data_IF_635639992941
#
_entry.id   IF_635639992941
#
_cell.length_a   1.000
_cell.length_b   1.000
_cell.length_c   1.000
_cell.angle_alpha   90.00
_cell.angle_beta   90.00
_cell.angle_gamma   90.00
#
_symmetry.space_group_name_H-M   'P 1'
#
loop_
_entity.id
_entity.type
_entity.pdbx_description
1 polymer ?
#
# COMPACT_ATOMS: atom_id res chain seq x y z
N UNK A 1 -2.56 -3.07 18.23
CA UNK A 1 -1.17 -2.28 18.89
C UNK A 1 0.15 -3.79 19.79
N UNK A 2 1.07 -3.00 18.83
CA UNK A 2 2.03 -4.23 19.25
C UNK A 2 3.12 -3.43 19.85
N UNK A 3 3.54 -3.24 21.01
CA UNK A 3 4.26 -2.69 21.75
C UNK A 3 5.78 -3.06 20.53
N UNK A 4 6.16 -2.21 20.45
CA UNK A 4 7.93 -2.55 20.08
C UNK A 4 8.89 -1.99 21.43
N UNK A 5 9.28 -2.84 21.52
CA UNK A 5 10.15 -3.19 23.00
C UNK A 5 11.64 -2.77 22.72
N UNK A 6 11.82 -1.16 22.80
CA UNK A 6 13.23 -0.39 22.44
C UNK A 6 13.94 -1.01 23.66
N UNK A 7 14.38 -1.93 23.41
CA UNK A 7 15.73 -2.44 24.16
C UNK A 7 16.89 -2.04 23.94
N UNK A 8 17.32 -0.95 24.66
CA UNK A 8 18.63 0.47 24.71
C UNK A 8 19.25 -0.09 25.16
N UNK A 9 20.30 -1.27 24.86
CA UNK A 9 21.13 -1.58 25.62
C UNK A 9 22.58 -0.39 25.90
N UNK A 10 22.92 0.47 27.03
CA UNK A 10 24.08 1.36 27.44
C UNK A 10 24.78 -0.17 27.62
N UNK A 11 26.15 0.17 26.79
CA UNK A 11 27.17 -0.59 27.14
C UNK A 11 28.30 0.45 27.86
N UNK A 12 28.07 0.07 29.10
CA UNK A 12 28.94 0.45 29.94
C UNK A 12 30.61 -0.46 29.91
N UNK A 13 31.34 0.48 29.49
CA UNK A 13 32.92 0.14 29.25
C UNK A 13 33.47 -0.84 31.03
N UNK A 14 32.92 -1.97 31.15
CA UNK A 14 33.95 -2.50 32.45
C UNK A 14 34.80 -3.35 31.10
N UNK A 15 36.11 -2.29 31.69
CA UNK A 15 37.49 -3.52 31.74
C UNK A 15 37.55 -4.48 32.54
N UNK A 16 36.51 -5.52 32.17
CA UNK A 16 36.44 -6.91 32.65
C UNK A 16 38.23 -7.43 31.76
N UNK A 17 39.23 -8.24 32.39
CA UNK A 17 40.04 -9.35 31.61
C UNK A 17 38.80 -10.50 31.40
N UNK A 18 38.62 -10.43 29.97
CA UNK A 18 38.03 -11.84 29.40
C UNK A 18 38.88 -12.84 29.18
N UNK A 19 39.09 -13.93 29.98
CA UNK A 19 39.43 -15.30 29.78
C UNK A 19 38.54 -15.62 28.42
N UNK A 20 38.83 -15.61 27.16
CA UNK A 20 38.06 -16.48 26.39
C UNK A 20 38.65 -16.00 25.03
N UNK A 21 39.16 -16.58 24.04
CA UNK A 21 39.25 -16.49 22.87
C UNK A 21 39.15 -15.57 22.06
N UNK A 22 39.88 -14.32 21.77
CA UNK A 22 39.54 -13.09 21.55
C UNK A 22 39.38 -13.08 19.90
N UNK A 23 39.73 -14.56 19.33
CA UNK A 23 39.24 -14.92 17.84
C UNK A 23 38.06 -14.84 18.11
N UNK A 24 37.34 -15.76 18.95
CA UNK A 24 36.11 -15.97 19.13
C UNK A 24 34.98 -14.64 19.02
N UNK A 25 35.52 -13.93 20.25
CA UNK A 25 34.64 -12.60 19.94
C UNK A 25 34.47 -11.91 19.06
N UNK A 26 35.46 -11.74 18.63
CA UNK A 26 35.30 -11.13 17.32
C UNK A 26 34.29 -11.44 16.26
N UNK A 27 34.72 -13.53 15.95
CA UNK A 27 33.86 -13.79 14.81
C UNK A 27 32.20 -13.66 15.61
N UNK A 28 32.09 -13.89 16.80
CA UNK A 28 30.92 -13.15 17.42
C UNK A 28 30.22 -11.92 17.54
N UNK A 29 30.92 -11.09 17.32
CA UNK A 29 30.87 -10.18 17.22
C UNK A 29 30.53 -9.74 15.64
N UNK A 30 30.91 -10.18 14.55
CA UNK A 30 30.34 -10.28 13.01
C UNK A 30 28.91 -10.98 13.07
N UNK A 31 28.88 -12.38 13.49
CA UNK A 31 27.80 -13.07 13.66
C UNK A 31 26.46 -12.21 14.23
N UNK A 32 26.81 -11.64 15.26
CA UNK A 32 25.50 -10.70 15.75
C UNK A 32 25.27 -9.42 14.96
N UNK A 33 25.89 -9.07 14.17
CA UNK A 33 25.92 -8.02 13.44
C UNK A 33 25.22 -8.18 11.63
N UNK A 34 25.54 -9.35 11.31
CA UNK A 34 24.89 -10.26 10.26
C UNK A 34 23.65 -10.86 10.85
N UNK A 35 23.29 -10.91 11.97
CA UNK A 35 21.66 -11.58 12.61
C UNK A 35 21.12 -10.20 12.32
N UNK A 36 21.25 -9.03 13.37
CA UNK A 36 21.04 -7.96 13.16
C UNK A 36 19.99 -7.60 11.75
N UNK A 37 21.37 -7.61 10.72
CA UNK A 37 20.54 -7.31 9.38
C UNK A 37 19.52 -7.99 8.65
N UNK A 38 19.87 -9.23 9.00
CA UNK A 38 18.44 -10.62 8.40
C UNK A 38 17.52 -9.59 9.56
N UNK A 39 17.34 -9.74 10.43
CA UNK A 39 16.08 -9.35 11.23
C UNK A 39 15.70 -8.06 10.41
N UNK A 40 16.75 -7.54 10.12
CA UNK A 40 16.19 -6.12 9.83
C UNK A 40 15.36 -6.10 8.40
N UNK A 41 16.21 -6.63 7.58
CA UNK A 41 15.66 -7.22 6.20
C UNK A 41 13.77 -7.89 6.15
N UNK A 42 13.79 -9.32 7.26
CA UNK A 42 13.03 -9.73 7.32
C UNK A 42 12.27 -8.68 7.98
N UNK A 43 12.13 -7.83 8.68
CA UNK A 43 11.08 -6.95 9.26
C UNK A 43 10.65 -5.91 7.62
N UNK A 44 11.38 -5.48 7.61
CA UNK A 44 11.39 -4.33 6.07
C UNK A 44 10.50 -5.45 5.13
N UNK A 45 10.94 -6.42 4.75
CA UNK A 45 9.83 -7.39 3.68
C UNK A 45 8.72 -7.70 4.37
N UNK A 46 8.37 -7.99 5.45
CA UNK A 46 7.17 -7.70 6.19
C UNK A 46 6.13 -6.96 6.26
N UNK A 47 7.05 -5.48 6.92
CA UNK A 47 6.24 -4.24 6.43
C UNK A 47 5.83 -4.42 4.87
N UNK A 48 6.75 -4.07 4.14
CA UNK A 48 6.13 -3.95 2.64
C UNK A 48 4.90 -4.59 2.11
N UNK A 49 4.66 -5.52 2.68
CA UNK A 49 3.95 -6.96 2.39
C UNK A 49 2.69 -6.70 2.87
N UNK A 50 2.64 -5.82 4.31
CA UNK A 50 1.86 -5.62 5.09
C UNK A 50 1.06 -4.51 4.40
N UNK A 51 1.88 -3.37 4.52
CA UNK A 51 1.29 -2.31 4.20
C UNK A 51 -0.15 -2.50 2.21
N UNK A 52 1.51 -2.87 1.32
CA UNK A 52 0.51 -3.66 0.41
C UNK A 52 -1.17 -4.10 0.49
N UNK A 53 -0.90 -5.18 1.42
CA UNK A 53 -1.85 -5.69 0.99
C UNK A 53 -3.22 -4.99 1.63
N UNK A 54 -3.07 -3.94 2.93
CA UNK A 54 -3.87 -3.44 3.77
C UNK A 54 -4.19 -2.29 2.92
N UNK A 55 -3.64 -1.59 1.99
CA UNK A 55 -3.88 -0.69 0.96
C UNK A 55 -4.79 -1.08 -0.28
N UNK A 56 -4.38 -2.23 -0.77
CA UNK A 56 -5.25 -3.05 -1.78
C UNK A 56 -6.82 -3.66 -0.62
N UNK A 57 -6.58 -3.91 0.15
CA UNK A 57 -7.92 -4.30 0.57
C UNK A 57 -8.62 -3.54 0.94
N UNK A 58 -7.87 -1.59 1.27
CA UNK A 58 -9.14 -0.86 1.56
C UNK A 58 -9.62 -0.10 0.00
N UNK A 59 -8.78 -0.22 -1.23
CA UNK A 59 -8.64 0.57 -2.65
C UNK A 59 -10.18 -0.32 -2.93
N UNK A 60 -9.88 -2.28 -2.67
CA UNK A 60 -11.07 -2.91 -3.33
C UNK A 60 -12.63 -2.67 -2.80
N UNK A 61 -12.10 -2.38 -1.41
CA UNK A 61 -13.09 -1.75 -0.13
C UNK A 61 -14.54 -0.93 -0.67
N UNK A 62 -13.34 0.36 -0.89
CA UNK A 62 -13.98 1.60 -1.27
C UNK A 62 -14.55 1.42 -2.93
N UNK A 63 -13.76 0.39 -3.55
CA UNK A 63 -14.15 0.58 -4.99
C UNK A 63 -15.83 -0.35 -5.15
N UNK A 64 -15.85 -1.32 -4.17
CA UNK A 64 -17.20 -2.56 -4.25
C UNK A 64 -18.40 -1.80 -3.69
N UNK A 65 -18.29 -0.75 -2.67
CA UNK A 65 -19.14 0.11 -2.06
C UNK A 65 -19.45 0.93 -2.82
N UNK A 66 -18.71 0.99 -4.09
CA UNK A 66 -18.76 2.47 -4.81
C UNK A 66 -19.62 1.90 -5.65
N UNK A 67 -19.43 0.58 -6.47
CA UNK A 67 -20.07 -0.12 -7.40
C UNK A 67 -21.12 -0.75 -6.68
N UNK A 68 -21.52 -1.17 -5.90
CA UNK A 68 -22.90 -1.47 -5.41
C UNK A 68 -24.19 -0.57 -5.26
N UNK A 69 -23.59 0.84 -4.90
CA UNK A 69 -24.33 1.91 -5.08
C UNK A 69 -24.53 2.57 -6.28
N UNK A 70 -23.61 2.37 -7.30
CA UNK A 70 -24.26 2.75 -8.42
C UNK A 70 -25.30 2.02 -9.16
N UNK A 71 -24.90 0.49 -8.79
CA UNK A 71 -25.96 -0.19 -9.44
C UNK A 71 -27.62 -0.17 -8.69
N UNK A 72 -27.64 -0.24 -6.91
CA UNK A 72 -28.95 0.22 -6.80
C UNK A 72 -29.14 1.15 -7.36
N UNK A 73 -28.74 2.46 -7.64
CA UNK A 73 -28.96 3.37 -7.69
C UNK A 73 -29.72 3.53 -9.61
N UNK A 74 -28.92 2.35 -10.12
CA UNK A 74 -29.19 2.30 -11.92
C UNK A 74 -30.59 1.28 -11.60
N UNK A 75 -30.42 0.57 -10.84
CA UNK A 75 -31.69 -0.49 -10.63
C UNK A 75 -32.86 0.37 -10.21
N UNK A 76 -33.06 1.07 -9.26
CA UNK A 76 -33.80 1.70 -8.67
C UNK A 76 -34.45 2.60 -9.98
N UNK A 77 -33.74 3.12 -10.65
CA UNK A 77 -34.56 4.08 -11.61
C UNK A 77 -34.73 2.99 -13.00
N UNK A 78 -34.20 2.16 -13.32
CA UNK A 78 -34.61 1.37 -13.93
C UNK A 78 -36.40 0.43 -14.09
N UNK A 79 -36.41 0.04 -12.64
CA UNK A 79 -37.57 -0.13 -11.98
C UNK A 79 -38.53 0.79 -12.17
N UNK A 80 -37.98 1.95 -11.91
CA UNK A 80 -39.02 3.08 -11.67
C UNK A 80 -40.00 3.58 -13.17
N UNK A 81 -38.55 3.47 -14.34
CA UNK A 81 -39.12 3.21 -16.21
C UNK A 81 -39.93 2.57 -16.42
N UNK A 82 -39.84 1.32 -15.87
CA UNK A 82 -40.41 -0.01 -15.75
C UNK A 82 -42.09 -0.39 -15.37
N UNK A 83 -42.54 0.82 -14.30
CA UNK A 83 -43.33 0.94 -13.99
C UNK A 83 -44.29 2.32 -14.43
N UNK A 84 -43.73 3.45 -14.94
CA UNK A 84 -44.16 4.20 -15.69
C UNK A 84 -44.59 3.61 -17.20
N UNK A 85 -43.91 2.86 -18.21
CA UNK A 85 -43.90 1.78 -19.18
C UNK A 85 -45.32 1.03 -18.98
N UNK A 86 -45.40 0.68 -17.86
CA UNK A 86 -46.61 -0.12 -17.50
C UNK A 86 -47.95 0.69 -17.27
N UNK A 87 -47.91 1.67 -16.72
CA UNK A 87 -48.83 2.81 -16.45
C UNK A 87 -49.28 3.28 -17.95
N UNK A 88 -48.51 3.47 -18.93
CA UNK A 88 -48.55 4.44 -20.31
C UNK A 88 -49.33 3.54 -20.74
N UNK A 89 -48.95 1.98 -20.88
CA UNK A 89 -49.88 0.97 -21.61
C UNK A 89 -51.01 0.70 -21.65
N UNK A 90 -51.64 0.51 -20.35
CA UNK A 90 -52.77 0.33 -19.45
C UNK A 90 -53.69 2.31 -19.87
N UNK A 91 -52.89 2.73 -20.21
CA UNK A 91 -53.55 4.08 -20.80
C UNK A 91 -53.81 4.21 -21.86
N UNK A 92 -52.99 2.91 -22.69
CA UNK A 92 -53.17 3.13 -24.27
C UNK A 92 -52.01 4.67 -25.21
N UNK A 93 -51.25 5.05 -24.10
CA UNK A 93 -50.19 5.92 -24.89
C UNK A 93 -48.44 5.29 -25.17
N UNK A 94 -48.36 6.13 -26.38
CA UNK A 94 -47.58 5.11 -27.10
C UNK A 94 -46.11 5.91 -26.16
N UNK A 95 -45.28 5.66 -25.52
CA UNK A 95 -44.56 6.15 -24.87
C UNK A 95 -43.44 5.22 -24.92
N UNK A 96 -43.43 3.82 -25.70
CA UNK A 96 -42.01 3.01 -25.67
C UNK A 96 -40.78 3.34 -25.86
N UNK A 97 -40.52 4.30 -27.05
CA UNK A 97 -39.44 4.56 -28.06
C UNK A 97 -38.84 5.77 -27.32
N UNK A 98 -39.12 6.41 -26.15
CA UNK A 98 -39.09 7.77 -25.48
C UNK A 98 -38.17 7.09 -23.70
N UNK A 99 -38.97 5.81 -23.74
CA UNK A 99 -38.93 5.09 -22.50
C UNK A 99 -37.88 4.00 -22.81
N UNK A 100 -37.48 3.73 -24.22
CA UNK A 100 -36.35 3.10 -24.19
C UNK A 100 -34.71 3.94 -24.45
N UNK A 101 -35.29 4.96 -25.34
CA UNK A 101 -33.96 6.31 -25.45
C UNK A 101 -33.63 6.90 -23.55
N UNK A 102 -34.79 6.66 -22.80
CA UNK A 102 -34.19 7.14 -21.32
C UNK A 102 -33.56 5.88 -20.40
N UNK A 103 -34.39 4.81 -20.80
CA UNK A 103 -33.35 3.77 -20.17
C UNK A 103 -31.77 3.26 -21.20
N UNK A 104 -31.63 3.58 -22.46
CA UNK A 104 -30.31 3.99 -22.79
C UNK A 104 -29.49 4.70 -22.25
N UNK A 105 -29.71 6.12 -21.92
CA UNK A 105 -29.03 6.68 -21.36
C UNK A 105 -28.81 6.56 -19.96
N UNK A 106 -29.09 5.75 -19.12
CA UNK A 106 -29.09 5.84 -17.92
C UNK A 106 -27.84 4.26 -18.03
N UNK A 107 -28.30 3.29 -18.72
CA UNK A 107 -27.24 2.24 -19.11
C UNK A 107 -26.11 2.60 -19.68
N UNK A 108 -25.70 3.29 -20.34
CA UNK A 108 -24.65 4.08 -20.95
C UNK A 108 -24.12 4.85 -19.83
N UNK A 109 -24.46 5.86 -19.06
CA UNK A 109 -23.90 6.51 -18.09
C UNK A 109 -23.55 5.63 -16.74
N UNK A 110 -24.22 4.11 -16.45
CA UNK A 110 -24.03 3.50 -15.62
C UNK A 110 -22.23 2.72 -15.93
N UNK A 111 -22.52 2.44 -17.27
CA UNK A 111 -21.31 1.72 -17.64
C UNK A 111 -19.69 2.66 -18.10
N UNK A 112 -20.12 3.99 -17.84
CA UNK A 112 -19.15 4.68 -18.42
C UNK A 112 -18.55 5.00 -16.45
N UNK A 113 -19.44 5.18 -16.25
CA UNK A 113 -19.43 5.83 -14.03
C UNK A 113 -18.41 4.24 -13.77
N UNK A 114 -19.02 3.18 -14.00
CA UNK A 114 -18.11 1.93 -13.98
C UNK A 114 -17.21 1.43 -14.17
N UNK A 115 -16.42 2.23 -15.50
CA UNK A 115 -15.44 2.16 -16.01
C UNK A 115 -14.47 2.90 -15.56
N UNK A 116 -15.19 4.37 -15.15
CA UNK A 116 -14.44 5.33 -14.22
C UNK A 116 -14.19 4.66 -12.59
N UNK A 117 -14.56 4.04 -12.34
CA UNK A 117 -14.43 3.28 -10.35
C UNK A 117 -12.97 2.54 -10.70
N UNK A 118 -12.81 1.68 -12.03
CA UNK A 118 -12.07 1.09 -12.08
C UNK A 118 -11.06 1.16 -12.49
N UNK A 119 -10.83 3.13 -12.99
CA UNK A 119 -9.31 3.53 -13.51
C UNK A 119 -9.29 4.18 -11.86
N UNK A 120 -10.36 4.67 -10.93
CA UNK A 120 -9.47 5.05 -10.04
C UNK A 120 -8.79 4.23 -9.13
N UNK A 121 -9.77 3.20 -9.34
CA UNK A 121 -8.57 1.78 -8.47
C UNK A 121 -7.53 1.66 -8.81
N UNK A 122 -7.57 1.21 -10.21
CA UNK A 122 -5.85 0.91 -10.96
C UNK A 122 -4.92 2.03 -11.27
N UNK A 123 -5.81 3.47 -10.69
CA UNK A 123 -4.62 4.21 -10.38
C UNK A 123 -3.78 4.75 -8.74
N UNK A 124 -4.98 4.31 -7.95
CA UNK A 124 -4.43 3.93 -6.43
C UNK A 124 -3.96 3.19 -6.78
N UNK A 125 -3.81 1.76 -6.86
CA UNK A 125 -3.01 0.45 -7.03
C UNK A 125 -1.39 0.72 -7.50
N UNK A 126 -1.63 1.85 -8.54
CA UNK A 126 0.00 1.92 -9.23
C UNK A 126 0.78 2.85 -8.37
N UNK A 127 -0.40 3.76 -7.77
CA UNK A 127 0.64 5.08 -6.55
C UNK A 127 0.79 4.10 -5.69
N UNK A 128 0.19 3.05 -4.59
CA UNK A 128 1.01 2.19 -3.75
C UNK A 128 1.69 1.68 -4.39
N UNK A 129 1.86 0.74 -4.92
CA UNK A 129 2.96 -0.23 -6.07
C UNK A 129 4.55 1.00 -5.98
N UNK A 130 4.55 2.29 -6.44
CA UNK A 130 4.96 3.70 -6.74
C UNK A 130 5.92 3.68 -5.06
N UNK A 131 4.96 3.74 -4.54
CA UNK A 131 5.85 4.26 -3.08
C UNK A 131 6.31 3.03 -2.22
N UNK A 132 6.17 2.11 -2.56
CA UNK A 132 6.97 0.90 -2.10
C UNK A 132 7.72 -0.18 -2.99
N UNK A 133 8.22 1.18 -3.95
CA UNK A 133 9.80 0.87 -4.35
C UNK A 133 10.70 1.69 -3.79
N UNK A 134 10.90 2.53 -2.91
CA UNK A 134 11.30 3.12 -2.30
C UNK A 134 12.29 2.25 -1.11
N UNK A 135 11.40 0.86 -0.41
CA UNK A 135 12.04 -0.15 0.43
C UNK A 135 12.41 -0.98 -0.74
N UNK A 136 12.46 -1.22 -2.06
CA UNK A 136 13.29 -2.62 -2.94
C UNK A 136 15.01 -1.71 -2.97
N UNK A 137 15.04 -0.81 -2.91
CA UNK A 137 16.20 0.30 -2.66
C UNK A 137 16.64 -0.46 -1.14
N UNK A 138 16.08 0.05 -0.46
CA UNK A 138 16.59 -0.41 1.26
C UNK A 138 16.63 -1.91 1.03
N UNK A 139 16.32 -2.66 0.47
CA UNK A 139 16.70 -4.10 0.08
C UNK A 139 17.93 -4.51 -0.06
N UNK A 140 17.99 -3.31 -1.21
CA UNK A 140 19.96 -3.82 -1.87
C UNK A 140 21.05 -3.13 -0.62
N UNK A 141 20.86 -2.10 0.13
CA UNK A 141 21.51 -1.22 1.09
C UNK A 141 21.41 -2.73 2.32
N UNK A 142 20.77 -3.43 2.47
CA UNK A 142 20.60 -4.34 3.36
C UNK A 142 21.26 -5.83 3.24
N UNK A 143 21.33 -6.19 1.59
CA UNK A 143 22.21 -7.02 1.14
C UNK A 143 24.09 -6.52 1.46
N UNK A 144 23.89 -5.20 0.85
CA UNK A 144 25.08 -4.33 0.77
C UNK A 144 26.05 -4.75 2.20
N UNK A 145 25.19 -4.24 3.23
CA UNK A 145 25.75 -4.58 4.39
C UNK A 145 26.13 -6.20 5.13
N UNK A 146 25.00 -6.90 4.53
CA UNK A 146 25.53 -8.56 4.59
C UNK A 146 26.77 -8.93 4.08
N UNK A 147 26.94 -8.10 2.93
CA UNK A 147 28.59 -8.93 1.76
C UNK A 147 29.81 -7.86 2.48
N UNK A 148 29.23 -6.68 3.08
CA UNK A 148 30.32 -5.96 3.80
C UNK A 148 30.90 -6.85 4.81
N UNK A 149 29.98 -7.62 5.88
CA UNK A 149 30.13 -8.33 7.40
C UNK A 149 30.79 -9.48 6.65
N UNK A 150 30.87 -10.00 5.89
CA UNK A 150 31.11 -11.53 4.92
C UNK A 150 32.78 -11.28 4.54
N UNK A 151 32.77 -10.13 4.64
CA UNK A 151 34.41 -9.72 3.89
C UNK A 151 35.27 -9.31 4.97
N UNK A 152 34.88 -8.48 6.26
CA UNK A 152 35.32 -8.47 7.54
C UNK A 152 36.66 -9.24 7.60
N UNK A 153 36.30 -10.47 7.87
CA UNK A 153 37.41 -11.58 8.46
C UNK A 153 38.35 -11.91 7.67
N UNK A 154 38.02 -12.02 6.20
CA UNK A 154 39.43 -11.92 5.36
C UNK A 154 40.08 -10.96 4.91
N UNK A 155 39.59 -9.42 5.41
CA UNK A 155 39.96 -7.96 4.61
C UNK A 155 40.91 -8.04 6.43
N UNK A 156 40.44 -8.11 7.49
CA UNK A 156 41.21 -8.24 8.71
C UNK A 156 42.32 -9.05 8.98
N UNK A 157 42.61 -10.38 7.61
CA UNK A 157 44.11 -11.31 8.27
C UNK A 157 44.83 -10.55 8.36
N UNK A 158 45.47 -10.98 9.37
CA UNK A 158 46.75 -10.67 9.59
C UNK A 158 47.24 -11.91 10.59
N UNK A 159 48.77 -12.47 10.33
CA UNK A 159 49.59 -13.45 10.78
C UNK A 159 49.62 -13.16 12.34
N UNK A 160 49.53 -11.64 13.24
CA UNK A 160 49.32 -11.28 14.26
C UNK A 160 48.00 -11.30 14.54
N UNK A 161 47.56 -12.28 15.62
CA UNK A 161 46.50 -12.48 15.62
C UNK A 161 45.89 -11.21 16.16
N UNK A 162 46.63 -10.46 17.69
CA UNK A 162 46.08 -9.44 17.96
C UNK A 162 45.53 -8.18 16.82
N UNK A 163 46.60 -7.90 16.19
CA UNK A 163 45.90 -6.75 15.00
C UNK A 163 44.91 -7.62 14.40
N UNK A 164 44.92 -8.73 13.69
CA UNK A 164 43.35 -9.29 13.12
C UNK A 164 42.58 -8.82 13.96
N UNK A 165 41.95 -9.34 15.03
CA UNK A 165 41.15 -8.79 16.16
C UNK A 165 40.56 -7.56 16.50
N UNK A 166 41.80 -6.37 16.81
CA UNK A 166 41.01 -5.41 16.90
C UNK A 166 41.14 -4.71 15.53
N UNK A 167 41.19 -5.13 13.83
CA UNK A 167 40.99 -4.73 12.93
C UNK A 167 39.69 -5.13 13.10
N UNK A 168 38.68 -6.81 13.07
CA UNK A 168 37.90 -7.12 13.42
C UNK A 168 36.91 -6.06 13.48
N UNK A 169 37.33 -5.82 14.94
CA UNK A 169 36.31 -4.84 16.17
C UNK A 169 35.94 -3.54 15.33
N UNK A 170 37.21 -2.97 14.87
CA UNK A 170 37.27 -1.42 14.55
C UNK A 170 36.09 -1.86 13.13
N UNK A 171 36.19 -2.46 12.21
CA UNK A 171 35.43 -2.49 10.92
C UNK A 171 33.97 -3.07 11.53
N UNK A 172 33.40 -3.61 12.30
CA UNK A 172 32.28 -4.63 13.20
C UNK A 172 31.63 -3.32 13.43
N UNK A 173 32.60 -2.31 14.62
CA UNK A 173 31.79 -1.09 14.80
C UNK A 173 30.98 0.08 14.15
N UNK A 174 32.54 0.28 12.67
CA UNK A 174 31.56 1.34 11.53
C UNK A 174 30.71 0.31 10.84
N UNK A 175 30.69 -0.86 10.87
CA UNK A 175 29.27 -1.36 10.21
C UNK A 175 27.87 -1.59 10.81
N UNK A 176 28.32 -1.54 12.59
CA UNK A 176 27.24 -1.17 13.19
C UNK A 176 26.53 0.14 13.49
N UNK A 177 27.30 1.13 13.09
CA UNK A 177 27.06 2.69 12.94
C UNK A 177 26.44 2.88 11.31
N UNK A 178 26.98 2.20 10.61
CA UNK A 178 25.60 1.84 9.15
C UNK A 178 24.37 1.14 9.42
N UNK A 179 24.63 0.11 10.32
CA UNK A 179 23.46 -0.62 10.40
C UNK A 179 22.57 0.13 11.25
N UNK A 180 22.29 1.18 12.14
CA UNK A 180 21.41 2.04 12.83
C UNK A 180 21.13 3.08 11.91
N UNK A 181 21.76 3.57 11.18
CA UNK A 181 21.22 4.27 10.33
C UNK A 181 20.75 3.52 9.06
N UNK A 182 20.83 2.65 8.66
CA UNK A 182 19.74 1.86 7.41
C UNK A 182 17.93 1.53 8.61
N UNK A 183 18.25 0.72 9.87
CA UNK A 183 17.29 0.59 10.37
C UNK A 183 16.49 2.04 10.41
N UNK A 184 17.33 3.26 10.48
CA UNK A 184 16.49 4.67 10.75
C UNK A 184 16.07 5.17 9.53
N UNK A 185 15.92 5.13 8.56
CA UNK A 185 15.97 5.38 7.09
C UNK A 185 14.72 4.52 6.73
N UNK A 186 14.71 3.00 7.19
CA UNK A 186 13.98 2.23 6.58
C UNK A 186 12.49 2.45 7.75
N UNK A 187 12.84 3.09 8.88
CA UNK A 187 11.67 3.29 9.74
C UNK A 187 11.18 4.85 9.43
N UNK A 188 11.70 5.40 9.03
CA UNK A 188 11.18 6.74 8.09
C UNK A 188 10.90 6.65 7.06
N UNK A 189 11.24 5.77 5.71
CA UNK A 189 10.06 5.79 5.02
C UNK A 189 8.85 4.92 4.85
N UNK A 190 9.17 3.98 6.18
CA UNK A 190 8.06 3.08 6.31
C UNK A 190 6.92 4.27 6.68
N UNK A 191 7.05 5.04 7.43
CA UNK A 191 6.11 6.16 8.55
C UNK A 191 5.35 6.94 7.33
N UNK A 192 6.68 7.43 6.10
CA UNK A 192 5.90 8.29 4.62
C UNK A 192 5.25 7.79 3.88
N UNK A 193 5.55 6.35 3.43
CA UNK A 193 4.47 5.58 3.00
C UNK A 193 3.06 5.27 3.43
N UNK A 194 3.19 5.23 5.00
CA UNK A 194 2.17 4.61 5.47
C UNK A 194 1.08 6.65 5.37
N UNK A 195 2.17 7.24 5.37
CA UNK A 195 1.14 8.87 5.65
C UNK A 195 0.38 8.88 4.06
N UNK A 196 1.48 8.93 3.06
CA UNK A 196 1.11 8.77 1.28
C UNK A 196 0.33 7.69 0.93
N UNK A 197 -0.23 6.07 1.44
CA UNK A 197 -1.23 5.48 1.79
C UNK A 197 -2.69 6.46 2.06
N UNK A 198 -2.89 7.11 2.73
CA UNK A 198 -3.86 7.75 3.86
C UNK A 198 -4.46 8.51 2.51
N UNK A 199 -3.18 9.51 1.86
CA UNK A 199 -3.54 10.32 0.90
C UNK A 199 -4.06 9.66 -0.26
N UNK A 200 -3.36 8.63 -0.70
CA UNK A 200 -3.99 7.57 -1.73
C UNK A 200 -5.30 7.12 -1.49
N UNK A 201 -5.85 6.77 -0.55
CA UNK A 201 -6.70 6.03 -0.07
C UNK A 201 -7.96 6.94 -0.13
N UNK A 202 -7.60 8.66 0.52
CA UNK A 202 -8.65 9.38 0.27
C UNK A 202 -8.73 10.13 -1.09
N UNK A 203 -8.04 9.79 -2.01
CA UNK A 203 -7.89 10.09 -3.61
C UNK A 203 -8.86 9.01 -4.24
N UNK A 204 -8.62 7.89 -4.04
CA UNK A 204 -9.65 6.93 -4.11
C UNK A 204 -10.71 7.21 -3.86
N UNK A 205 -11.21 7.34 -2.39
CA UNK A 205 -12.95 8.10 -2.30
C UNK A 205 -13.44 8.81 -2.82
N UNK A 206 -12.45 9.99 -2.84
CA UNK A 206 -13.02 11.13 -3.94
C UNK A 206 -12.95 11.09 -5.56
N UNK A 207 -12.77 9.96 -6.02
CA UNK A 207 -12.42 9.68 -7.25
C UNK A 207 -13.84 8.70 -7.68
N UNK A 208 -13.78 8.23 -6.90
CA UNK A 208 -15.12 6.88 -6.72
C UNK A 208 -16.77 8.29 -6.48
N UNK A 209 -16.25 8.84 -5.52
CA UNK A 209 -17.66 9.78 -5.03
C UNK A 209 -18.02 10.48 -6.32
N UNK A 210 -16.95 11.46 -7.09
CA UNK A 210 -17.22 11.95 -8.21
C UNK A 210 -17.90 10.91 -9.58
N UNK A 211 -17.82 9.93 -9.36
CA UNK A 211 -18.06 8.95 -10.31
C UNK A 211 -19.52 8.68 -10.22
N UNK A 212 -19.95 8.38 -8.51
CA UNK A 212 -21.21 7.91 -8.15
C UNK A 212 -21.90 9.65 -8.61
N UNK A 213 -21.78 10.70 -8.43
CA UNK A 213 -22.44 11.95 -8.11
C UNK A 213 -22.82 12.59 -9.41
N UNK A 214 -21.83 12.22 -10.62
CA UNK A 214 -22.16 11.53 -12.29
C UNK A 214 -22.82 11.06 -12.60
N UNK A 215 -23.56 9.77 -12.30
CA UNK A 215 -24.42 8.83 -12.55
C UNK A 215 -25.71 9.44 -11.62
N UNK A 216 -25.73 9.52 -10.29
CA UNK A 216 -26.68 10.07 -9.23
C UNK A 216 -27.12 11.22 -10.56
N UNK A 217 -26.51 12.23 -10.97
CA UNK A 217 -27.08 13.72 -11.92
C UNK A 217 -27.83 12.78 -13.12
N UNK A 218 -27.16 12.06 -13.94
CA UNK A 218 -28.23 11.15 -14.76
C UNK A 218 -29.21 10.68 -14.78
N UNK A 219 -29.18 9.82 -13.44
CA UNK A 219 -30.32 8.85 -12.86
C UNK A 219 -31.51 9.75 -12.38
N UNK A 220 -31.07 11.09 -11.78
CA UNK A 220 -32.13 12.13 -11.22
C UNK A 220 -32.78 13.01 -12.70
N UNK A 221 -32.18 12.76 -13.54
CA UNK A 221 -32.58 13.68 -14.90
C UNK A 221 -33.50 12.80 -15.64
N UNK A 222 -33.10 11.37 -15.57
CA UNK A 222 -33.77 10.19 -15.77
C UNK A 222 -35.20 10.11 -15.26
N UNK A 223 -35.56 10.74 -13.92
CA UNK A 223 -37.09 10.35 -13.55
C UNK A 223 -37.69 11.35 -14.57
N UNK A 224 -37.02 13.03 -14.68
CA UNK A 224 -38.02 13.77 -15.39
C UNK A 224 -38.03 13.36 -16.78
N UNK A 225 -37.26 13.30 -17.61
CA UNK A 225 -37.31 12.53 -18.86
C UNK A 225 -38.42 11.49 -19.07
N UNK A 226 -38.43 10.31 -18.21
CA UNK A 226 -39.39 9.74 -17.61
C UNK A 226 -40.92 10.03 -17.81
N UNK A 227 -40.98 11.26 -16.88
CA UNK A 227 -42.23 12.06 -16.53
C UNK A 227 -42.95 12.70 -18.09
N UNK A 228 -41.84 13.11 -18.67
CA UNK A 228 -42.23 13.80 -20.32
C UNK A 228 -42.48 12.57 -21.14
N UNK A 229 -41.82 11.73 -21.16
CA UNK A 229 -42.32 10.40 -22.24
C UNK A 229 -43.86 10.26 -22.05
N UNK A 230 -44.21 10.45 -20.83
CA UNK A 230 -45.88 9.74 -20.48
C UNK A 230 -46.90 11.27 -20.68
N UNK A 231 -46.56 12.86 -21.06
CA UNK A 231 -47.15 13.69 -21.92
C UNK A 231 -47.34 13.36 -23.08
N UNK A 232 -46.68 12.95 -24.25
CA UNK A 232 -47.22 12.50 -25.61
C UNK A 232 -47.92 11.04 -25.60
#
# INVERSE_FOLDING_TARGET
>A
MKLFIFFCFLVTLCAAQWPGNSLQQASEAVKKAKNSVQTILSDLNRSKSSIKRDAEQKIYSYQTQSANQMLNNRNFILNYIKEKREEANKSNKNADDCLDAVTNKVNNAYQKEYSSLNQCKNQAMQSIEAELQVLDAQEIIGKNLLNELDRVVLDCYNSNTMQMVNCIFIKVGYINQKIRQYEQEISQAIRQIQNNQLKILSMQASCNSNAQSRLQSVTSQAIYDTTDCLKD
#
